data_IF_800486445992
#
_entry.id   IF_800486445992
#
_cell.length_a   1.000
_cell.length_b   1.000
_cell.length_c   1.000
_cell.angle_alpha   90.00
_cell.angle_beta   90.00
_cell.angle_gamma   90.00
#
_symmetry.space_group_name_H-M   'P 1'
#
loop_
_entity.id
_entity.type
_entity.pdbx_description
1 polymer ?
#
# COMPACT_ATOMS: atom_id res chain seq x y z
N UNK A 1 28.33 0.37 41.85
CA UNK A 1 27.88 1.69 42.10
C UNK A 1 27.95 2.38 40.93
N UNK A 2 26.89 2.85 40.60
CA UNK A 2 26.21 4.15 39.87
C UNK A 2 25.97 3.16 38.68
N UNK A 3 25.15 3.10 38.35
CA UNK A 3 23.73 3.64 38.02
C UNK A 3 23.00 5.28 37.27
N UNK A 4 23.21 5.11 35.62
CA UNK A 4 22.68 6.19 35.14
C UNK A 4 21.56 5.18 34.03
N UNK A 5 20.16 5.67 34.47
CA UNK A 5 18.89 5.58 33.85
C UNK A 5 18.47 6.51 32.68
N UNK A 6 18.64 6.13 31.72
CA UNK A 6 18.16 6.74 30.60
C UNK A 6 16.69 7.10 30.26
N UNK A 7 15.80 8.16 30.33
CA UNK A 7 14.64 8.09 30.27
C UNK A 7 14.30 8.39 28.78
N UNK A 8 13.43 6.88 27.79
CA UNK A 8 13.29 7.21 26.72
C UNK A 8 11.57 7.66 26.83
N UNK A 9 11.12 8.98 26.91
CA UNK A 9 10.21 9.23 26.34
C UNK A 9 9.34 8.84 25.00
N UNK A 10 8.87 7.63 25.00
CA UNK A 10 7.96 7.28 24.05
C UNK A 10 6.40 8.04 23.75
N UNK A 11 6.21 9.11 22.81
CA UNK A 11 4.75 9.95 22.76
C UNK A 11 4.19 8.92 22.01
N UNK A 12 3.25 8.08 22.57
CA UNK A 12 2.35 7.25 22.09
C UNK A 12 0.86 8.22 21.45
N UNK A 13 0.98 8.41 20.76
CA UNK A 13 -0.07 9.71 20.23
C UNK A 13 -1.17 8.36 20.25
N UNK A 14 -2.05 7.75 20.87
CA UNK A 14 -2.78 6.99 20.32
C UNK A 14 -4.01 7.66 19.77
N UNK A 15 -4.05 6.77 17.88
CA UNK A 15 -4.56 7.32 16.96
C UNK A 15 -5.92 6.50 17.01
N UNK A 16 -6.50 5.84 18.10
CA UNK A 16 -7.57 5.64 18.37
C UNK A 16 -8.38 6.96 18.76
N UNK A 17 -7.51 7.74 19.53
CA UNK A 17 -8.58 9.05 19.74
C UNK A 17 -8.63 9.79 18.70
N UNK A 18 -7.52 10.09 17.93
CA UNK A 18 -8.35 10.74 16.41
C UNK A 18 -9.05 10.64 15.60
N UNK A 19 -9.76 8.63 15.51
CA UNK A 19 -10.61 8.58 14.69
C UNK A 19 -12.07 9.14 15.69
N UNK A 20 -12.16 8.48 16.80
CA UNK A 20 -13.14 9.39 17.47
C UNK A 20 -13.25 11.14 17.62
N UNK A 21 -12.30 11.68 17.87
CA UNK A 21 -12.32 13.37 17.30
C UNK A 21 -12.99 13.44 16.19
N UNK A 22 -12.80 12.57 14.85
CA UNK A 22 -12.88 13.44 13.67
C UNK A 22 -14.36 12.93 13.84
N UNK A 23 -15.14 11.50 13.78
CA UNK A 23 -16.65 11.11 14.11
C UNK A 23 -16.98 12.24 14.65
N UNK A 24 -16.53 12.75 15.63
CA UNK A 24 -17.49 13.71 16.63
C UNK A 24 -17.80 15.12 16.34
N UNK A 25 -16.54 15.49 15.39
CA UNK A 25 -16.58 16.95 14.80
C UNK A 25 -17.42 16.93 13.65
N UNK A 26 -17.49 16.05 13.13
CA UNK A 26 -18.72 15.87 11.98
C UNK A 26 -19.53 16.04 12.19
N UNK A 27 -20.43 15.06 13.36
CA UNK A 27 -21.72 15.31 13.70
C UNK A 27 -22.14 16.68 14.53
N UNK A 28 -21.29 17.36 14.55
CA UNK A 28 -21.50 18.67 15.52
C UNK A 28 -21.88 19.79 14.42
N UNK A 29 -21.59 19.91 13.33
CA UNK A 29 -21.46 20.83 11.97
C UNK A 29 -23.10 20.20 11.83
N UNK A 30 -23.29 19.19 11.60
CA UNK A 30 -24.70 19.14 10.95
C UNK A 30 -25.92 19.21 11.69
N UNK A 31 -26.16 19.73 12.93
CA UNK A 31 -26.80 20.44 13.81
C UNK A 31 -27.79 19.28 14.45
N UNK A 32 -27.70 18.49 14.06
CA UNK A 32 -27.98 17.02 14.89
C UNK A 32 -27.59 16.46 15.80
N UNK A 33 -27.61 17.56 17.40
CA UNK A 33 -27.11 17.49 18.52
C UNK A 33 -28.00 17.44 19.48
N UNK A 34 -29.39 17.36 19.70
CA UNK A 34 -30.08 17.42 21.22
C UNK A 34 -30.40 15.94 21.28
N UNK A 35 -30.18 14.74 22.11
CA UNK A 35 -29.92 13.45 22.06
C UNK A 35 -29.12 13.20 23.42
N UNK A 36 -29.55 12.54 24.58
CA UNK A 36 -29.33 11.80 25.60
C UNK A 36 -27.50 10.60 25.36
N UNK A 37 -26.54 10.82 25.71
CA UNK A 37 -25.38 10.15 25.71
C UNK A 37 -25.46 8.84 26.03
N UNK A 38 -26.01 7.84 25.74
CA UNK A 38 -25.72 6.75 25.71
C UNK A 38 -24.78 6.09 25.01
N UNK A 39 -23.92 5.32 25.15
CA UNK A 39 -22.45 4.53 24.82
C UNK A 39 -22.75 3.33 23.96
N UNK A 40 -23.04 3.76 22.98
CA UNK A 40 -23.53 3.22 21.45
C UNK A 40 -22.38 2.10 21.35
N UNK A 41 -22.04 0.89 21.26
CA UNK A 41 -21.01 -0.13 20.72
C UNK A 41 -21.50 0.43 19.03
N UNK A 42 -20.45 1.21 17.98
CA UNK A 42 -20.56 1.46 16.83
C UNK A 42 -20.62 -0.43 15.99
N UNK A 43 -21.20 -0.77 15.43
CA UNK A 43 -20.84 -2.17 14.83
C UNK A 43 -20.41 -2.06 13.41
N UNK A 44 -19.85 -2.71 13.20
CA UNK A 44 -18.69 -2.48 11.69
C UNK A 44 -19.71 -2.24 10.68
N UNK A 45 -21.22 -3.07 10.95
CA UNK A 45 -22.32 -2.50 9.85
C UNK A 45 -22.48 -1.25 10.22
N UNK A 46 -22.51 -0.51 11.30
CA UNK A 46 -23.11 0.95 11.04
C UNK A 46 -21.77 1.77 10.19
N UNK A 47 -20.49 1.47 10.46
CA UNK A 47 -19.51 2.50 10.24
C UNK A 47 -19.47 2.34 8.44
N UNK A 48 -19.79 0.73 7.90
CA UNK A 48 -20.25 0.35 6.82
C UNK A 48 -21.39 1.32 5.94
N UNK A 49 -22.59 1.47 6.49
CA UNK A 49 -23.52 2.02 6.04
C UNK A 49 -23.14 3.59 6.11
N UNK A 50 -22.32 4.33 7.11
CA UNK A 50 -21.96 6.04 7.12
C UNK A 50 -20.79 5.90 5.70
N UNK A 51 -20.33 4.84 5.55
CA UNK A 51 -19.17 5.07 4.52
C UNK A 51 -20.13 4.86 3.06
N UNK A 52 -21.06 4.52 3.28
CA UNK A 52 -21.76 4.12 1.84
C UNK A 52 -22.53 5.57 1.59
N UNK A 53 -23.36 6.13 2.83
CA UNK A 53 -23.88 7.31 2.95
C UNK A 53 -22.84 8.53 2.62
N UNK A 54 -21.91 8.46 2.62
CA UNK A 54 -20.84 9.83 2.18
C UNK A 54 -20.50 9.50 0.56
N UNK A 55 -20.76 7.96 0.38
CA UNK A 55 -20.43 7.52 -1.59
C UNK A 55 -21.77 8.69 -1.87
N UNK A 56 -23.02 8.47 -1.45
CA UNK A 56 -23.87 8.91 -1.88
C UNK A 56 -24.09 11.10 -2.11
N UNK A 57 -23.45 11.14 -1.10
CA UNK A 57 -23.00 12.64 -0.99
C UNK A 57 -21.61 13.35 -1.92
N UNK A 58 -20.92 12.39 -2.09
CA UNK A 58 -19.67 12.97 -2.66
C UNK A 58 -19.81 13.50 -3.93
N UNK A 59 -21.20 12.94 -4.18
CA UNK A 59 -21.57 13.55 -5.86
C UNK A 59 -21.76 15.23 -5.93
N UNK A 60 -21.99 15.70 -4.37
CA UNK A 60 -22.44 16.87 -3.85
C UNK A 60 -21.93 18.17 -3.23
N UNK A 61 -20.51 17.56 -3.02
CA UNK A 61 -19.42 18.04 -1.93
C UNK A 61 -18.68 19.19 -3.13
N UNK A 62 -19.39 20.43 -3.09
CA UNK A 62 -18.42 21.35 -3.77
C UNK A 62 -17.31 21.77 -3.04
N UNK A 63 -16.09 21.73 -4.09
CA UNK A 63 -14.57 21.46 -3.50
C UNK A 63 -14.57 22.70 -2.76
N UNK A 64 -15.56 23.55 -2.67
CA UNK A 64 -15.48 25.25 -1.85
C UNK A 64 -15.79 24.60 -0.60
N UNK A 65 -17.09 23.39 -0.59
CA UNK A 65 -17.58 23.28 1.12
C UNK A 65 -16.78 22.52 1.86
N UNK A 66 -15.71 22.13 1.70
CA UNK A 66 -14.42 21.29 1.76
C UNK A 66 -13.44 22.16 2.34
N UNK A 67 -13.44 23.13 1.71
CA UNK A 67 -12.06 24.27 2.62
C UNK A 67 -12.72 25.21 4.04
N UNK A 68 -13.82 24.71 4.50
CA UNK A 68 -14.34 25.46 5.40
C UNK A 68 -14.10 24.60 7.02
N UNK A 69 -13.47 23.15 6.47
CA UNK A 69 -13.67 22.21 7.34
C UNK A 69 -12.24 22.55 8.04
N UNK A 70 -11.54 23.58 8.74
CA UNK A 70 -11.11 24.08 9.66
C UNK A 70 -10.81 22.97 11.13
N UNK A 71 -11.21 21.86 10.96
CA UNK A 71 -11.27 21.34 12.10
C UNK A 71 -10.33 19.53 11.70
N UNK A 72 -8.83 19.75 11.48
CA UNK A 72 -7.87 18.73 11.60
C UNK A 72 -7.72 17.87 10.62
N UNK A 73 -8.84 17.98 9.60
CA UNK A 73 -7.81 16.82 8.42
C UNK A 73 -6.53 17.19 7.56
N UNK A 74 -5.46 16.40 8.11
CA UNK A 74 -3.87 16.62 7.01
C UNK A 74 -4.49 16.84 5.85
N UNK A 75 -3.67 17.55 4.75
CA UNK A 75 -3.59 17.01 3.94
C UNK A 75 -3.59 15.88 2.58
N UNK A 76 -2.95 14.88 3.30
CA UNK A 76 -2.47 13.87 3.14
C UNK A 76 -3.73 13.01 3.20
N UNK A 77 -4.29 12.93 4.40
CA UNK A 77 -5.63 12.27 4.64
C UNK A 77 -6.80 12.62 3.92
N UNK A 78 -6.76 13.96 3.36
CA UNK A 78 -7.74 14.66 2.01
C UNK A 78 -7.23 13.65 1.15
N UNK A 79 -6.04 14.01 0.45
CA UNK A 79 -6.29 13.34 -0.52
C UNK A 79 -6.33 11.91 -0.22
N UNK A 80 -5.98 11.04 0.48
CA UNK A 80 -6.29 9.42 0.52
C UNK A 80 -7.48 8.77 0.76
N UNK A 81 -8.71 9.98 1.31
CA UNK A 81 -9.70 9.82 1.04
C UNK A 81 -10.95 10.18 -0.20
N UNK A 82 -10.18 11.19 -1.03
CA UNK A 82 -10.36 11.82 -2.08
C UNK A 82 -9.91 10.86 -3.69
N UNK A 83 -9.05 10.00 -3.22
CA UNK A 83 -8.28 8.74 -3.89
C UNK A 83 -9.24 7.44 -3.84
N UNK A 84 -9.71 7.18 -2.67
CA UNK A 84 -10.38 5.97 -2.43
C UNK A 84 -11.98 6.04 -3.09
N UNK A 85 -12.63 7.30 -2.71
CA UNK A 85 -13.69 7.78 -3.72
C UNK A 85 -13.21 7.49 -4.91
N UNK A 86 -12.51 7.90 -5.63
CA UNK A 86 -12.05 7.37 -7.09
C UNK A 86 -11.90 6.58 -7.35
N UNK A 87 -11.64 5.57 -6.50
CA UNK A 87 -11.26 3.74 -6.93
C UNK A 87 -9.68 3.93 -7.16
N UNK A 88 -9.06 5.07 -6.64
CA UNK A 88 -7.53 5.53 -6.64
C UNK A 88 -6.96 4.77 -5.86
N UNK A 89 -5.98 4.04 -5.44
CA UNK A 89 -5.11 3.44 -4.53
C UNK A 89 -3.76 4.08 -4.87
N UNK A 90 -3.27 4.83 -3.09
CA UNK A 90 -2.09 5.50 -3.67
C UNK A 90 -1.20 4.60 -2.38
N UNK A 91 0.17 4.33 -3.49
CA UNK A 91 0.88 3.29 -2.06
C UNK A 91 2.62 4.10 -3.05
N UNK A 92 2.58 5.44 -2.14
CA UNK A 92 3.93 6.31 -1.83
C UNK A 92 4.42 5.98 -1.03
N UNK A 93 5.12 5.38 -0.29
CA UNK A 93 5.38 4.77 0.79
C UNK A 93 6.30 3.96 1.32
N UNK A 94 7.09 3.88 1.98
CA UNK A 94 7.47 2.45 2.73
C UNK A 94 6.32 0.95 3.06
N UNK A 95 7.04 -0.01 2.13
CA UNK A 95 6.38 -1.39 2.40
C UNK A 95 6.11 -1.33 4.36
N UNK A 96 5.18 -1.67 4.63
CA UNK A 96 5.29 -1.61 6.18
C UNK A 96 4.05 -2.89 6.75
N UNK A 97 3.72 -3.06 8.24
CA UNK A 97 2.43 -3.55 8.32
C UNK A 97 1.05 -2.44 7.98
N UNK A 98 1.54 -1.16 7.94
CA UNK A 98 0.47 -0.12 8.01
C UNK A 98 -0.20 -0.32 6.43
N UNK A 99 0.55 -1.16 5.56
CA UNK A 99 -0.43 -1.54 3.79
C UNK A 99 -1.60 -2.14 3.77
N UNK A 100 -1.97 -2.92 5.12
CA UNK A 100 -3.12 -3.65 5.38
C UNK A 100 -3.76 -2.61 5.79
N UNK A 101 -4.19 -1.85 6.15
CA UNK A 101 -5.10 -0.42 5.93
C UNK A 101 -5.24 0.57 5.30
N UNK A 102 -3.83 0.88 4.74
CA UNK A 102 -4.41 1.82 3.48
C UNK A 102 -4.18 1.40 2.49
N UNK A 103 -4.17 -0.02 1.98
CA UNK A 103 -3.67 0.02 0.63
C UNK A 103 -4.50 -1.79 0.66
N UNK A 104 -4.23 -2.49 1.10
CA UNK A 104 -4.71 -4.09 1.27
C UNK A 104 -6.43 -3.76 1.41
N UNK A 105 -6.85 -3.91 2.31
CA UNK A 105 -8.24 -3.60 3.05
C UNK A 105 -9.31 -2.87 1.61
N UNK A 106 -8.85 -1.46 1.52
CA UNK A 106 -9.70 -0.52 0.20
C UNK A 106 -9.69 -1.38 -0.75
N UNK A 107 -8.29 -2.10 -1.14
CA UNK A 107 -8.26 -2.84 -2.44
C UNK A 107 -9.33 -4.11 -2.75
N UNK A 108 -9.53 -4.62 -1.47
CA UNK A 108 -10.24 -5.99 -1.57
C UNK A 108 -11.74 -5.28 -1.58
N UNK A 109 -12.03 -4.43 -0.36
CA UNK A 109 -13.42 -4.19 -0.56
C UNK A 109 -13.79 -3.47 -2.29
N UNK A 110 -13.06 -2.72 -3.05
CA UNK A 110 -13.28 -2.56 -4.53
C UNK A 110 -13.44 -3.59 -5.51
N UNK A 111 -12.10 -4.49 -5.39
CA UNK A 111 -12.67 -6.08 -5.95
C UNK A 111 -13.61 -6.67 -5.58
N UNK A 112 -14.20 -6.41 -4.43
CA UNK A 112 -15.51 -7.26 -4.01
C UNK A 112 -16.69 -6.21 -3.74
N UNK A 113 -16.86 -5.14 -4.23
CA UNK A 113 -18.14 -4.24 -3.84
C UNK A 113 -19.31 -4.75 -5.22
N UNK A 114 -18.82 -5.35 -6.20
CA UNK A 114 -20.09 -5.74 -7.39
C UNK A 114 -20.05 -5.00 -8.36
N UNK A 115 -19.36 -3.87 -8.25
CA UNK A 115 -19.78 -2.37 -9.55
C UNK A 115 -18.88 -3.10 -10.54
N UNK A 116 -17.54 -3.50 -10.31
CA UNK A 116 -16.96 -3.84 -11.61
C UNK A 116 -16.21 -2.40 -11.95
N UNK A 117 -16.11 -1.63 -11.79
CA UNK A 117 -15.49 -0.14 -11.62
C UNK A 117 -14.28 -0.19 -11.69
N UNK A 118 -12.83 0.12 -12.81
CA UNK A 118 -11.90 0.22 -12.16
C UNK A 118 -11.47 1.01 -11.38
N UNK A 119 -10.12 0.06 -10.68
CA UNK A 119 -9.39 0.21 -9.62
C UNK A 119 -7.98 0.93 -10.38
N UNK A 120 -7.47 1.99 -10.09
CA UNK A 120 -6.79 2.29 -9.94
C UNK A 120 -5.28 2.03 -8.56
N UNK A 121 -3.69 2.10 -9.23
CA UNK A 121 -3.00 1.88 -7.89
C UNK A 121 -1.49 2.81 -8.21
N UNK A 122 -1.52 3.63 -8.17
CA UNK A 122 -0.61 4.54 -7.93
C UNK A 122 0.63 4.25 -6.94
N UNK A 123 1.22 4.10 -7.96
CA UNK A 123 2.79 3.37 -7.14
C UNK A 123 4.30 4.56 -7.38
N UNK A 124 4.30 4.40 -5.96
CA UNK A 124 5.68 5.32 -6.08
C UNK A 124 6.86 5.37 -5.03
N UNK A 125 7.28 3.62 -4.84
CA UNK A 125 7.64 3.32 -3.12
C UNK A 125 9.05 3.05 -3.61
N UNK A 126 10.01 3.26 -2.36
CA UNK A 126 11.29 2.54 -2.05
C UNK A 126 11.24 1.14 -1.73
N UNK A 127 10.05 0.68 -1.55
CA UNK A 127 10.25 -0.84 -1.37
C UNK A 127 9.44 -1.06 0.59
N UNK A 128 10.63 -2.32 0.86
CA UNK A 128 10.24 -2.28 2.77
C UNK A 128 10.08 -4.32 2.90
N UNK A 129 9.20 -4.16 3.85
CA UNK A 129 9.10 -5.46 4.04
C UNK A 129 8.49 -6.37 2.89
N UNK A 130 9.41 -7.61 3.38
CA UNK A 130 8.94 -8.44 2.18
C UNK A 130 7.63 -9.35 2.05
N UNK A 131 7.66 -9.60 3.39
CA UNK A 131 6.24 -10.07 3.91
C UNK A 131 4.89 -9.58 3.74
N UNK A 132 4.92 -8.07 3.80
CA UNK A 132 3.90 -7.16 3.74
C UNK A 132 3.63 -7.17 2.25
N UNK A 133 4.82 -6.93 1.65
CA UNK A 133 5.01 -6.61 0.03
C UNK A 133 4.00 -7.90 -0.51
N UNK A 134 4.46 -9.50 -0.38
CA UNK A 134 4.01 -10.38 -0.61
C UNK A 134 2.82 -10.85 -0.38
N UNK A 135 2.08 -10.05 0.55
CA UNK A 135 0.27 -10.11 1.04
C UNK A 135 -0.30 -9.24 -0.31
N UNK A 136 0.52 -8.38 -0.68
CA UNK A 136 -0.60 -6.82 -1.72
C UNK A 136 0.22 -8.05 -2.99
N UNK A 137 0.82 -8.50 -3.46
CA UNK A 137 0.95 -8.91 -4.84
C UNK A 137 0.33 -10.19 -5.02
N UNK A 138 0.20 -11.11 -4.00
CA UNK A 138 -1.03 -12.45 -3.68
C UNK A 138 -2.40 -11.85 -4.09
N UNK A 139 -2.52 -10.61 -3.75
CA UNK A 139 -4.19 -9.96 -3.74
C UNK A 139 -3.97 -9.65 -4.94
N UNK A 140 -3.17 -9.07 -5.78
CA UNK A 140 -3.02 -8.08 -7.04
C UNK A 140 -2.95 -9.23 -8.06
N UNK A 141 -2.53 -10.53 -7.92
CA UNK A 141 -2.20 -11.91 -8.85
C UNK A 141 -3.96 -12.25 -8.93
N UNK A 142 -4.53 -12.06 -7.97
CA UNK A 142 -6.23 -12.44 -7.47
C UNK A 142 -7.10 -11.55 -8.19
N UNK A 143 -6.89 -10.53 -8.13
CA UNK A 143 -8.02 -9.19 -8.69
C UNK A 143 -9.10 -9.53 -9.99
N UNK A 144 -10.17 -9.56 -10.00
CA UNK A 144 -11.32 -9.68 -10.93
C UNK A 144 -11.61 -8.95 -11.45
N UNK A 145 -11.34 -7.53 -10.72
CA UNK A 145 -11.98 -6.21 -10.91
C UNK A 145 -10.56 -5.79 -12.38
N UNK A 146 -11.19 -4.97 -12.97
CA UNK A 146 -10.19 -4.38 -14.08
C UNK A 146 -9.23 -3.13 -13.25
N UNK A 147 -8.26 -3.51 -13.27
CA UNK A 147 -6.65 -2.69 -12.57
C UNK A 147 -5.94 -2.05 -13.49
N UNK A 148 -5.27 -0.89 -13.32
CA UNK A 148 -4.34 -0.62 -13.27
C UNK A 148 -3.28 0.02 -12.40
N UNK A 149 -2.10 -0.73 -12.59
CA UNK A 149 -0.83 -0.08 -11.84
C UNK A 149 -0.28 0.85 -12.77
N UNK A 150 -0.16 2.77 -12.09
CA UNK A 150 0.85 3.46 -12.42
C UNK A 150 2.01 3.58 -12.13
N UNK A 151 3.27 3.85 -12.45
CA UNK A 151 4.60 4.00 -11.76
C UNK A 151 4.42 5.19 -12.02
N UNK A 152 4.42 6.15 -10.79
CA UNK A 152 5.11 7.93 -10.79
C UNK A 152 5.99 7.94 -9.83
N UNK A 153 7.19 7.93 -10.95
CA UNK A 153 8.48 8.10 -10.02
C UNK A 153 9.57 7.06 -10.27
N UNK A 154 9.19 5.80 -9.12
CA UNK A 154 9.79 4.77 -8.91
C UNK A 154 9.34 3.91 -8.25
N UNK A 155 9.67 2.56 -8.60
CA UNK A 155 9.44 1.34 -7.90
C UNK A 155 10.12 0.82 -7.51
N UNK A 156 10.65 0.53 -5.98
CA UNK A 156 12.01 -0.08 -5.66
C UNK A 156 12.09 -1.32 -4.67
N UNK A 157 13.06 -2.07 -4.69
CA UNK A 157 12.91 -3.56 -3.62
C UNK A 157 11.62 -4.42 -4.24
N UNK A 158 11.59 -4.11 -3.09
CA UNK A 158 9.44 -4.68 -2.81
C UNK A 158 8.82 -3.93 -3.45
N UNK A 159 8.80 -2.89 -4.04
CA UNK A 159 8.07 -1.87 -5.13
C UNK A 159 8.00 -2.54 -6.09
N UNK A 160 9.39 -3.20 -6.89
CA UNK A 160 9.40 -3.59 -8.15
C UNK A 160 8.83 -4.72 -8.28
N UNK A 161 8.79 -5.76 -7.24
CA UNK A 161 8.30 -7.04 -6.70
C UNK A 161 6.49 -7.11 -7.04
N UNK A 162 6.29 -5.86 -6.19
CA UNK A 162 4.43 -5.53 -6.75
C UNK A 162 4.00 -4.91 -8.10
N UNK A 163 5.14 -4.05 -8.38
CA UNK A 163 5.16 -3.50 -9.96
C UNK A 163 4.85 -4.95 -10.68
N UNK A 164 5.42 -6.07 -10.85
CA UNK A 164 5.75 -7.17 -11.56
C UNK A 164 4.17 -8.15 -11.18
N UNK A 165 3.41 -8.38 -10.19
CA UNK A 165 2.25 -8.44 -9.72
C UNK A 165 1.25 -8.54 -10.92
N UNK A 166 -0.13 -9.47 -10.25
CA UNK A 166 -0.48 -9.58 -11.83
C UNK A 166 -0.11 -9.82 -13.21
N UNK A 167 1.03 -10.35 -13.41
CA UNK A 167 1.70 -10.23 -14.72
C UNK A 167 0.92 -11.62 -15.22
N UNK A 168 0.30 -12.68 -15.43
CA UNK A 168 -0.20 -13.72 -15.62
C UNK A 168 -2.03 -13.01 -15.29
N UNK A 169 -2.45 -12.41 -14.70
CA UNK A 169 -3.88 -11.48 -14.56
C UNK A 169 -4.37 -10.40 -15.85
N UNK A 170 -5.31 -11.38 -16.33
CA UNK A 170 -5.69 -10.10 -17.80
C UNK A 170 -6.56 -9.01 -16.99
N UNK A 171 -7.26 -9.28 -15.90
CA UNK A 171 -7.66 -7.71 -15.34
C UNK A 171 -6.74 -6.82 -15.02
N UNK A 172 -5.14 -6.70 -14.96
CA UNK A 172 -4.27 -5.87 -14.20
C UNK A 172 -3.36 -5.65 -15.69
N UNK A 173 -3.52 -4.35 -15.90
CA UNK A 173 -2.27 -3.66 -16.69
C UNK A 173 -1.84 -2.91 -15.67
N UNK A 174 -0.53 -2.86 -16.09
CA UNK A 174 0.64 -2.15 -15.49
C UNK A 174 1.48 -1.15 -16.30
N UNK A 175 1.31 0.53 -16.17
CA UNK A 175 2.11 1.00 -16.82
C UNK A 175 2.89 2.39 -16.33
N UNK A 176 3.81 2.84 -16.76
CA UNK A 176 4.79 4.08 -15.85
C UNK A 176 5.02 5.36 -16.94
N UNK A 177 5.20 6.53 -16.29
CA UNK A 177 5.56 7.47 -17.07
C UNK A 177 7.47 7.24 -17.42
N UNK A 178 7.56 8.13 -19.00
CA UNK A 178 8.79 8.07 -19.23
C UNK A 178 10.04 8.05 -18.19
N UNK A 179 10.03 8.83 -17.08
CA UNK A 179 11.28 9.40 -16.11
C UNK A 179 11.01 8.34 -14.93
N UNK A 180 10.38 7.56 -15.24
CA UNK A 180 9.94 5.98 -13.76
C UNK A 180 11.03 5.21 -13.96
N UNK A 181 11.48 4.89 -13.08
CA UNK A 181 12.77 3.97 -12.60
C UNK A 181 12.06 2.49 -11.90
N UNK A 182 12.86 1.30 -12.13
CA UNK A 182 12.45 0.48 -11.06
C UNK A 182 14.26 0.13 -10.77
N UNK A 183 14.01 -0.73 -8.93
CA UNK A 183 15.13 -1.05 -8.69
C UNK A 183 14.96 -2.53 -8.33
N UNK A 184 16.13 -3.99 -8.26
CA UNK A 184 16.02 -5.17 -8.20
C UNK A 184 16.99 -4.85 -7.42
N UNK A 185 17.04 -5.46 -5.75
CA UNK A 185 18.35 -6.02 -5.44
C UNK A 185 17.82 -7.03 -4.35
N UNK A 186 19.19 -7.79 -4.24
CA UNK A 186 19.16 -9.05 -3.00
C UNK A 186 18.66 -8.27 -1.51
N UNK A 187 18.34 -7.30 -1.45
CA UNK A 187 18.02 -6.75 -0.15
C UNK A 187 18.87 -6.80 1.13
N UNK A 188 18.55 -6.41 2.26
CA UNK A 188 19.22 -6.69 3.79
C UNK A 188 19.05 -7.15 4.50
N UNK A 189 19.75 -8.14 5.11
CA UNK A 189 19.37 -8.99 6.37
C UNK A 189 19.91 -8.40 7.39
N UNK A 190 19.19 -8.49 8.63
CA UNK A 190 20.27 -8.22 10.15
C UNK A 190 20.07 -9.19 10.90
N UNK A 191 20.63 -10.65 11.52
CA UNK A 191 20.38 -11.57 12.34
C UNK A 191 21.05 -11.09 13.56
N UNK A 192 20.19 -11.33 14.39
CA UNK A 192 20.96 -11.47 15.99
C UNK A 192 19.90 -12.60 16.74
N UNK A 193 20.56 -12.56 17.51
CA UNK A 193 19.98 -13.59 19.02
C UNK A 193 21.10 -14.70 19.14
N UNK A 194 20.79 -16.21 19.81
CA UNK A 194 21.31 -17.37 19.88
C UNK A 194 22.10 -17.95 18.69
N UNK A 195 23.70 -18.49 18.63
CA UNK A 195 23.78 -19.11 17.61
C UNK A 195 22.47 -20.03 16.78
N UNK A 196 21.40 -21.05 17.62
CA UNK A 196 20.36 -21.88 16.74
C UNK A 196 19.61 -20.73 16.04
N UNK A 197 19.27 -19.64 17.03
CA UNK A 197 18.19 -18.67 16.23
C UNK A 197 18.77 -17.94 14.94
N UNK A 198 19.95 -17.89 14.98
CA UNK A 198 20.98 -17.14 13.50
C UNK A 198 20.84 -17.95 12.71
N UNK A 199 21.04 -19.18 13.17
CA UNK A 199 21.16 -20.52 11.70
C UNK A 199 19.84 -20.58 11.50
N UNK A 200 18.65 -20.83 12.29
CA UNK A 200 17.48 -21.30 11.76
C UNK A 200 17.11 -20.12 10.86
N UNK A 201 17.31 -18.89 10.97
CA UNK A 201 16.97 -17.82 10.47
C UNK A 201 17.41 -17.48 9.44
N UNK A 202 19.07 -17.50 8.95
CA UNK A 202 19.89 -17.44 7.98
C UNK A 202 19.25 -18.62 6.86
N UNK A 203 18.80 -20.08 7.13
CA UNK A 203 18.51 -20.61 6.31
C UNK A 203 17.02 -20.55 6.05
N UNK A 204 16.01 -20.04 6.98
CA UNK A 204 15.24 -19.30 6.37
C UNK A 204 14.97 -18.28 5.27
N UNK A 205 15.75 -17.35 5.87
CA UNK A 205 16.23 -16.22 4.74
C UNK A 205 16.65 -16.89 3.36
N UNK A 206 17.27 -17.89 2.79
CA UNK A 206 17.76 -18.34 1.75
C UNK A 206 16.69 -18.88 0.73
N UNK A 207 15.42 -19.93 2.00
CA UNK A 207 14.56 -20.17 1.09
C UNK A 207 13.86 -18.85 0.58
N UNK A 208 13.87 -17.62 1.23
CA UNK A 208 12.67 -16.34 0.97
C UNK A 208 13.64 -16.09 -0.27
N UNK A 209 14.68 -15.48 -0.25
CA UNK A 209 15.78 -15.53 -1.66
C UNK A 209 15.14 -16.19 -2.27
N UNK A 210 15.44 -17.63 -2.72
CA UNK A 210 14.66 -18.24 -3.55
C UNK A 210 13.28 -18.48 -4.10
N UNK A 211 12.71 -17.86 -3.18
CA UNK A 211 11.35 -17.83 -3.32
C UNK A 211 10.77 -16.33 -4.18
N UNK A 212 12.03 -15.18 -3.72
CA UNK A 212 11.58 -13.76 -4.35
C UNK A 212 12.53 -14.38 -5.95
N UNK A 213 13.44 -14.74 -6.23
CA UNK A 213 14.24 -15.63 -7.67
C UNK A 213 12.40 -15.79 -8.04
N UNK A 214 12.00 -16.93 -7.99
CA UNK A 214 11.49 -17.69 -8.65
C UNK A 214 10.16 -16.96 -8.47
N UNK A 215 9.86 -15.73 -8.07
CA UNK A 215 8.63 -14.81 -8.37
C UNK A 215 9.06 -13.66 -9.37
N UNK A 216 10.03 -13.55 -9.29
CA UNK A 216 10.68 -12.65 -10.61
C UNK A 216 11.04 -13.09 -11.97
N UNK A 217 11.39 -14.10 -11.96
CA UNK A 217 11.46 -14.83 -13.19
C UNK A 217 10.07 -15.40 -13.99
N UNK A 218 9.15 -15.56 -12.86
CA UNK A 218 7.63 -16.51 -13.56
C UNK A 218 6.60 -14.62 -13.83
N UNK A 219 6.86 -13.91 -12.84
CA UNK A 219 6.35 -12.58 -13.52
C UNK A 219 6.94 -11.47 -14.53
N UNK A 220 7.82 -12.03 -15.10
CA UNK A 220 8.87 -10.90 -16.10
C UNK A 220 9.58 -11.71 -17.09
N UNK A 221 9.78 -11.22 -18.27
CA UNK A 221 10.24 -11.86 -19.10
C UNK A 221 11.72 -12.08 -19.10
N UNK A 222 12.10 -11.93 -18.01
CA UNK A 222 13.79 -11.99 -17.55
C UNK A 222 14.05 -13.82 -17.51
N UNK A 223 14.96 -13.59 -18.29
CA UNK A 223 15.90 -14.79 -18.15
C UNK A 223 16.62 -15.84 -16.83
N UNK A 224 16.70 -16.58 -16.45
CA UNK A 224 17.49 -17.47 -15.29
C UNK A 224 19.08 -16.54 -15.19
N UNK A 225 19.72 -16.77 -16.96
CA UNK A 225 21.46 -16.07 -16.74
C UNK A 225 20.84 -14.68 -16.56
N UNK A 226 20.12 -13.81 -17.13
CA UNK A 226 20.02 -12.49 -16.85
C UNK A 226 19.87 -12.25 -15.13
N UNK A 227 19.21 -12.87 -14.37
CA UNK A 227 18.67 -12.86 -13.13
C UNK A 227 20.30 -12.90 -12.28
N UNK A 228 21.22 -14.33 -12.82
CA UNK A 228 22.24 -14.35 -12.29
C UNK A 228 23.44 -13.29 -12.32
N UNK A 229 23.11 -12.94 -13.68
CA UNK A 229 24.09 -11.89 -13.88
C UNK A 229 23.76 -10.86 -13.15
N UNK A 230 22.59 -10.31 -12.73
CA UNK A 230 22.47 -8.89 -12.01
C UNK A 230 22.30 -8.84 -10.31
N UNK A 231 21.88 -10.24 -9.71
CA UNK A 231 21.56 -10.27 -8.36
C UNK A 231 22.42 -10.15 -7.52
N UNK A 232 23.60 -10.12 -7.91
CA UNK A 232 25.11 -9.20 -6.62
C UNK A 232 25.08 -8.42 -6.93
N UNK A 233 24.30 -7.28 -8.07
CA UNK A 233 23.83 -5.44 -7.80
C UNK A 233 22.97 -5.20 -7.69
N UNK A 234 22.72 -3.84 -8.01
CA UNK A 234 21.88 -3.08 -7.63
C UNK A 234 21.46 -2.62 -9.34
N UNK A 235 20.20 -3.41 -9.47
CA UNK A 235 20.02 -3.33 -11.13
C UNK A 235 18.69 -2.23 -11.08
N UNK A 236 19.02 -0.88 -11.63
CA UNK A 236 18.27 -0.19 -12.05
C UNK A 236 17.92 -0.40 -13.38
N UNK A 237 16.53 0.42 -13.56
CA UNK A 237 15.41 -0.51 -14.71
C UNK A 237 15.12 0.65 -14.82
N UNK A 238 15.19 1.76 -16.47
CA UNK A 238 14.52 2.71 -16.62
C UNK A 238 13.53 2.19 -17.81
N UNK A 239 12.13 3.25 -18.06
CA UNK A 239 11.25 2.63 -18.71
C UNK A 239 11.27 1.71 -19.42
N UNK A 240 12.72 2.05 -20.73
CA UNK A 240 12.51 0.95 -21.66
C UNK A 240 13.12 -0.18 -21.05
N UNK A 241 13.86 -1.00 -20.04
CA UNK A 241 13.91 -2.05 -19.53
C UNK A 241 12.77 -2.67 -18.63
N UNK A 242 12.00 -2.04 -17.74
CA UNK A 242 10.55 -2.16 -17.68
C UNK A 242 9.84 -3.10 -18.70
N UNK A 243 9.84 -1.91 -19.80
CA UNK A 243 8.53 -2.66 -20.58
C UNK A 243 9.62 -4.07 -21.59
N UNK A 244 10.81 -3.80 -22.50
CA UNK A 244 11.66 -4.93 -22.30
C UNK A 244 11.37 -6.26 -21.13
N UNK A 245 11.49 -6.28 -19.92
CA UNK A 245 11.29 -7.21 -18.97
C UNK A 245 9.92 -7.32 -18.85
N UNK A 246 8.88 -6.91 -19.16
CA UNK A 246 7.62 -7.37 -19.03
C UNK A 246 6.99 -6.75 -17.71
N UNK A 247 7.69 -5.85 -16.94
CA UNK A 247 7.56 -4.99 -15.91
C UNK A 247 6.65 -4.38 -16.01
N UNK A 248 6.13 -3.69 -16.85
CA UNK A 248 5.36 -2.90 -17.33
C UNK A 248 4.83 -3.67 -18.91
N UNK A 249 3.21 -2.54 -19.27
CA UNK A 249 2.85 -2.76 -20.75
C UNK A 249 3.11 -2.24 -21.79
N UNK A 250 3.38 -0.78 -21.42
CA UNK A 250 2.99 0.61 -21.55
C UNK A 250 3.91 1.47 -20.72
N UNK A 251 4.79 2.55 -21.89
CA UNK A 251 5.29 3.59 -21.23
C UNK A 251 4.29 5.00 -22.16
N UNK A 252 3.81 5.68 -20.90
CA UNK A 252 2.82 6.74 -21.44
C UNK A 252 3.41 7.80 -22.14
#
# INVERSE_FOLDING_TARGET
MLGMASNGLRSTVDERQMLHSCCAATLLSAGVCNAPRRSHKITRKAAYAEVTLLKERADIINLEDVCDVEAGMSPALFQYYTGLSKRRIILNDQIDDGIVERVILPLIDMDNDGTGEPIEIILSSPGGSLYDGFVLADIIDRLKTPTTIIVMGYAFSMGSIILMSGYSNPNVRKVCYPSSTALIHSGSTYLEGTANTVKDTFQFNQRMEERVKRYILSHSHMTEQEYEKMERYEWYLLSEDMLRLGLVDEVL
#
